data_IF_362472296279
#
_entry.id   IF_362472296279
#
_cell.length_a   1.000
_cell.length_b   1.000
_cell.length_c   1.000
_cell.angle_alpha   90.00
_cell.angle_beta   90.00
_cell.angle_gamma   90.00
#
_symmetry.space_group_name_H-M   'P 1'
#
loop_
_entity.id
_entity.type
_entity.pdbx_description
1 polymer ?
#
# COMPACT_ATOMS: atom_id res chain seq x y z
N UNK A 1 -29.99 5.19 48.58
CA UNK A 1 -29.70 4.28 47.44
C UNK A 1 -29.07 4.98 46.51
N UNK A 2 -28.12 3.95 45.95
CA UNK A 2 -26.78 5.29 44.68
C UNK A 2 -27.49 4.60 43.49
N UNK A 3 -26.39 5.57 42.49
CA UNK A 3 -26.39 5.84 41.23
C UNK A 3 -27.15 6.54 40.14
N UNK A 4 -26.66 7.24 38.94
CA UNK A 4 -25.31 7.26 38.65
C UNK A 4 -25.18 8.37 37.82
N UNK A 5 -24.03 9.38 37.74
CA UNK A 5 -23.12 10.33 37.29
C UNK A 5 -23.69 10.60 35.72
N UNK A 6 -23.68 11.65 35.66
CA UNK A 6 -22.71 12.88 34.95
C UNK A 6 -21.19 12.30 34.43
N UNK A 7 -22.02 12.91 33.19
CA UNK A 7 -20.77 12.62 32.19
C UNK A 7 -21.00 13.37 31.45
N UNK A 8 -20.46 14.81 31.07
CA UNK A 8 -20.53 15.51 29.54
C UNK A 8 -20.04 14.58 28.17
N UNK A 9 -21.20 15.51 27.43
CA UNK A 9 -21.00 15.02 26.56
C UNK A 9 -19.90 15.54 25.40
N UNK A 10 -18.76 14.54 25.48
CA UNK A 10 -17.62 14.81 24.77
C UNK A 10 -17.79 14.14 23.42
N UNK A 11 -18.15 14.29 22.42
CA UNK A 11 -18.14 12.80 21.77
C UNK A 11 -16.95 12.59 21.20
N UNK A 12 -16.92 11.23 21.56
CA UNK A 12 -15.40 10.91 21.06
C UNK A 12 -14.94 10.79 19.45
N UNK A 13 -15.77 10.93 18.49
CA UNK A 13 -15.51 11.02 17.09
C UNK A 13 -16.27 11.99 16.24
N UNK A 14 -15.00 12.96 16.99
CA UNK A 14 -14.69 14.06 15.76
C UNK A 14 -14.47 13.80 14.33
N UNK A 15 -15.16 13.78 13.17
CA UNK A 15 -14.97 13.23 12.09
C UNK A 15 -13.73 14.05 11.02
N UNK A 16 -13.05 14.41 11.85
CA UNK A 16 -11.40 14.88 11.56
C UNK A 16 -10.36 13.95 11.82
N UNK A 17 -10.60 12.90 12.62
CA UNK A 17 -9.57 11.88 12.32
C UNK A 17 -10.12 10.82 11.33
N UNK A 18 -10.85 10.95 10.93
CA UNK A 18 -11.25 10.00 9.39
C UNK A 18 -10.14 10.20 8.50
N UNK A 19 -9.37 11.56 8.19
CA UNK A 19 -8.81 11.81 6.97
C UNK A 19 -7.05 11.96 7.25
N UNK A 20 -6.69 11.32 7.92
CA UNK A 20 -5.19 11.86 8.54
C UNK A 20 -4.75 10.78 8.95
N UNK A 21 -4.05 9.67 8.95
CA UNK A 21 -2.80 9.27 9.49
C UNK A 21 -2.45 7.10 8.45
N UNK A 22 -3.95 6.64 8.57
CA UNK A 22 -3.74 5.59 7.41
C UNK A 22 -3.34 5.48 6.76
N UNK A 23 -4.00 6.42 5.39
CA UNK A 23 -3.04 6.19 4.09
C UNK A 23 -1.60 6.61 3.91
N UNK A 24 -0.67 7.04 4.76
CA UNK A 24 0.83 7.20 5.37
C UNK A 24 1.06 5.86 5.44
N UNK A 25 0.79 4.97 5.93
CA UNK A 25 1.57 3.75 6.25
C UNK A 25 1.61 2.61 5.01
N UNK A 26 0.69 2.68 4.40
CA UNK A 26 0.27 2.15 2.67
C UNK A 26 1.24 2.67 2.12
N UNK A 27 2.28 4.01 2.29
CA UNK A 27 3.49 4.31 1.11
C UNK A 27 4.42 4.00 1.05
N UNK A 28 4.82 3.08 0.02
CA UNK A 28 6.28 2.78 0.11
C UNK A 28 7.62 4.18 0.26
N UNK A 29 7.86 3.94 2.00
CA UNK A 29 8.92 5.34 1.65
C UNK A 29 10.23 5.09 0.82
N UNK A 30 11.11 6.24 -0.07
CA UNK A 30 11.59 6.30 -0.73
C UNK A 30 12.76 5.48 -0.66
N UNK A 31 13.47 5.15 0.67
CA UNK A 31 14.73 4.33 0.83
C UNK A 31 13.86 2.71 0.21
N UNK A 32 13.21 1.92 0.31
CA UNK A 32 12.38 1.08 0.19
C UNK A 32 12.55 1.03 -1.83
N UNK A 33 11.89 2.10 -2.17
CA UNK A 33 11.88 2.26 -3.65
C UNK A 33 13.11 2.32 -4.29
N UNK A 34 14.55 2.52 -3.37
CA UNK A 34 15.75 2.04 -3.90
C UNK A 34 16.10 0.55 -4.11
N UNK A 35 15.79 -0.33 -3.19
CA UNK A 35 15.45 -1.41 -3.23
C UNK A 35 15.11 -2.14 -4.26
N UNK A 36 14.01 -1.54 -4.90
CA UNK A 36 13.48 -2.10 -5.95
C UNK A 36 14.14 -2.00 -7.41
N UNK A 37 15.15 -0.99 -7.23
CA UNK A 37 16.61 -0.72 -8.48
C UNK A 37 17.72 -1.59 -8.12
N UNK A 38 18.00 -2.33 -7.41
CA UNK A 38 19.07 -3.08 -6.68
C UNK A 38 18.94 -4.82 -7.62
N UNK A 39 17.15 -4.65 -7.34
CA UNK A 39 16.54 -6.17 -7.81
C UNK A 39 16.97 -6.62 -9.69
N UNK A 40 17.79 -7.55 -9.41
CA UNK A 40 18.40 -7.89 -11.06
C UNK A 40 16.94 -8.63 -11.18
N UNK A 41 15.79 -9.19 -10.87
CA UNK A 41 14.80 -9.78 -11.19
C UNK A 41 13.96 -8.77 -11.80
N UNK A 42 13.69 -7.49 -10.94
CA UNK A 42 12.94 -6.27 -11.08
C UNK A 42 13.14 -5.38 -12.15
N UNK A 43 14.41 -5.50 -12.27
CA UNK A 43 14.90 -5.35 -13.06
C UNK A 43 14.91 -5.69 -15.02
N UNK A 44 14.86 -7.08 -14.66
CA UNK A 44 14.48 -8.30 -16.32
C UNK A 44 13.42 -7.88 -16.00
N UNK A 45 11.98 -7.69 -15.48
CA UNK A 45 10.85 -7.21 -15.59
C UNK A 45 10.57 -6.04 -16.09
N UNK A 46 10.96 -4.80 -16.07
CA UNK A 46 11.16 -3.86 -16.57
C UNK A 46 11.68 -3.73 -17.79
N UNK A 47 12.67 -4.32 -18.13
CA UNK A 47 13.34 -4.85 -19.30
C UNK A 47 12.10 -4.83 -20.39
N UNK A 48 10.66 -5.22 -20.01
CA UNK A 48 10.22 -5.66 -21.25
C UNK A 48 9.21 -4.79 -21.30
N UNK A 49 9.06 -3.82 -22.69
CA UNK A 49 8.26 -2.55 -23.22
C UNK A 49 6.91 -2.74 -22.97
N UNK A 50 6.74 -4.19 -22.85
CA UNK A 50 4.64 -4.43 -22.64
C UNK A 50 4.63 -3.47 -21.30
N UNK A 51 5.33 -3.99 -20.46
CA UNK A 51 5.31 -3.64 -18.84
C UNK A 51 5.23 -2.25 -18.52
N UNK A 52 6.09 -1.57 -19.18
CA UNK A 52 7.03 -0.33 -19.55
C UNK A 52 5.17 0.48 -19.97
N UNK A 53 4.49 -0.14 -20.80
CA UNK A 53 3.39 0.68 -21.18
C UNK A 53 2.20 0.78 -20.77
N UNK A 54 2.31 -0.84 -19.88
CA UNK A 54 1.50 -0.81 -18.73
C UNK A 54 1.24 -0.06 -17.67
N UNK A 55 2.56 0.01 -17.20
CA UNK A 55 2.78 1.22 -15.96
C UNK A 55 2.68 2.43 -16.11
N UNK A 56 3.51 3.03 -17.66
CA UNK A 56 2.89 4.40 -18.10
C UNK A 56 1.45 4.83 -18.46
N UNK A 57 0.22 3.67 -18.95
CA UNK A 57 -1.09 3.78 -19.27
C UNK A 57 -1.73 3.81 -18.08
N UNK A 58 -1.23 2.90 -16.96
CA UNK A 58 -1.92 3.19 -15.26
C UNK A 58 -1.20 4.39 -14.71
N UNK A 59 -0.23 4.92 -14.94
CA UNK A 59 0.08 5.96 -14.29
C UNK A 59 -0.93 7.45 -14.81
N UNK A 60 -0.45 7.19 -16.31
CA UNK A 60 -1.68 8.52 -17.19
C UNK A 60 -3.14 8.28 -16.98
N UNK A 61 -4.11 7.11 -16.47
CA UNK A 61 -4.83 7.41 -16.90
C UNK A 61 -5.76 7.85 -15.74
N UNK A 62 -6.99 8.41 -16.34
CA UNK A 62 -8.07 9.00 -15.29
C UNK A 62 -8.64 7.61 -14.39
N UNK A 63 -8.98 6.58 -14.66
CA UNK A 63 -9.84 5.34 -13.86
C UNK A 63 -8.45 4.54 -13.28
N UNK A 64 -7.58 4.45 -12.76
CA UNK A 64 -6.65 3.51 -12.13
C UNK A 64 -7.26 2.35 -11.75
N UNK A 65 -8.24 2.64 -10.85
CA UNK A 65 -9.17 1.81 -10.42
C UNK A 65 -9.72 0.61 -11.44
N UNK A 66 -10.16 1.10 -12.08
CA UNK A 66 -10.62 -0.26 -13.11
C UNK A 66 -9.67 -0.36 -14.03
N UNK A 67 -8.35 -0.13 -14.46
CA UNK A 67 -7.11 -0.70 -15.13
C UNK A 67 -6.30 -1.31 -14.24
N UNK A 68 -6.53 -1.15 -12.67
CA UNK A 68 -5.53 -2.01 -11.99
C UNK A 68 -6.33 -3.09 -12.21
N UNK A 69 -7.46 -3.56 -11.90
CA UNK A 69 -8.48 -4.69 -11.81
C UNK A 69 -8.23 -5.01 -13.70
N UNK A 70 -8.09 -4.44 -14.68
CA UNK A 70 -7.38 -5.30 -15.50
C UNK A 70 -6.38 -5.59 -15.57
N UNK A 71 -5.24 -5.09 -15.07
CA UNK A 71 -3.36 -5.48 -15.06
C UNK A 71 -3.45 -6.56 -13.78
N UNK A 72 -4.23 -6.23 -12.68
CA UNK A 72 -4.50 -7.98 -11.93
C UNK A 72 -4.65 -9.12 -12.62
N UNK A 73 -4.90 -9.00 -13.51
CA UNK A 73 -5.37 -10.15 -14.72
C UNK A 73 -3.92 -10.73 -15.82
N UNK A 74 -3.51 -9.70 -15.78
CA UNK A 74 -2.25 -10.00 -16.77
C UNK A 74 -1.15 -10.15 -15.99
N UNK A 75 -0.42 -11.76 -16.30
CA UNK A 75 0.87 -12.33 -15.56
C UNK A 75 1.73 -11.75 -15.53
N UNK A 76 2.18 -10.59 -16.37
CA UNK A 76 3.48 -10.09 -16.59
C UNK A 76 3.13 -8.64 -15.42
N UNK A 77 2.20 -8.17 -15.64
CA UNK A 77 1.83 -7.48 -14.22
C UNK A 77 1.99 -7.48 -12.44
N UNK A 78 1.11 -9.28 -12.73
CA UNK A 78 1.14 -9.75 -11.30
C UNK A 78 2.73 -10.00 -10.84
N UNK A 79 3.23 -10.62 -11.71
CA UNK A 79 4.74 -11.09 -11.67
C UNK A 79 5.81 -9.58 -11.47
N UNK A 80 5.58 -8.87 -11.92
CA UNK A 80 6.20 -7.16 -11.43
C UNK A 80 5.41 -7.07 -10.07
N UNK A 81 4.20 -6.79 -9.99
CA UNK A 81 3.90 -6.49 -8.29
C UNK A 81 4.21 -7.15 -7.20
N UNK A 82 4.56 -8.87 -7.70
CA UNK A 82 4.76 -10.02 -6.61
C UNK A 82 6.20 -9.57 -5.99
N UNK A 83 6.83 -9.19 -7.20
CA UNK A 83 8.23 -9.06 -6.72
C UNK A 83 8.68 -7.64 -6.55
N UNK A 84 7.69 -6.08 -6.22
CA UNK A 84 7.75 -5.51 -5.98
C UNK A 84 7.18 -5.56 -4.04
N UNK A 85 6.39 -6.33 -3.98
CA UNK A 85 5.76 -6.43 -2.76
C UNK A 85 7.27 -7.40 -2.19
N UNK A 86 7.58 -8.37 -2.59
CA UNK A 86 8.32 -8.93 -1.63
C UNK A 86 9.57 -8.22 -1.27
N UNK A 87 10.29 -7.12 -2.45
CA UNK A 87 11.06 -6.12 -2.01
C UNK A 87 10.88 -4.94 -1.00
N UNK A 88 9.70 -4.61 -0.73
CA UNK A 88 9.06 -3.36 0.26
C UNK A 88 8.45 -4.37 1.27
N UNK A 89 7.88 -5.38 1.58
CA UNK A 89 7.23 -5.73 2.24
C UNK A 89 8.58 -6.11 3.42
N UNK A 90 8.49 -5.48 4.68
CA UNK A 90 8.85 -5.85 5.66
C UNK A 90 9.07 -7.72 5.75
N UNK A 91 10.54 -8.11 6.53
CA UNK A 91 10.66 -9.55 6.33
C UNK A 91 9.48 -9.60 7.77
N UNK A 92 8.62 -10.60 7.61
CA UNK A 92 7.40 -11.51 8.52
C UNK A 92 8.28 -10.90 10.14
N UNK A 93 9.46 -10.76 10.55
CA UNK A 93 9.95 -10.76 11.69
C UNK A 93 9.43 -9.41 12.64
N UNK A 94 8.88 -8.09 11.87
CA UNK A 94 8.49 -7.26 12.30
C UNK A 94 7.31 -7.01 12.09
N UNK A 95 6.02 -8.06 11.59
CA UNK A 95 5.10 -7.94 11.78
C UNK A 95 4.13 -8.34 13.05
N UNK A 96 4.86 -9.00 13.74
CA UNK A 96 4.73 -9.63 15.57
C UNK A 96 4.45 -8.69 16.87
N UNK A 97 4.83 -7.28 17.02
CA UNK A 97 4.73 -6.45 17.54
C UNK A 97 4.12 -5.22 17.90
N UNK A 98 2.40 -5.60 17.35
CA UNK A 98 1.51 -4.46 17.45
C UNK A 98 0.30 -5.64 17.56
N UNK A 99 0.05 -6.22 18.75
CA UNK A 99 -1.24 -6.23 19.40
C UNK A 99 -1.03 -7.52 20.72
N UNK A 100 -0.40 -6.62 21.73
CA UNK A 100 -0.94 -7.12 23.46
C UNK A 100 -2.29 -6.46 23.71
N UNK A 101 -3.45 -7.28 23.56
CA UNK A 101 -4.54 -7.24 24.84
C UNK A 101 -5.15 -6.11 24.48
#
# INVERSE_FOLDING_TARGET
MPRLCFLRAGGPWSVEDILTDEDEQDRVPLHRLRLLGESEELRALLLNPHLRQLLQTLDQAEDKSSLMKKYMQEPLFVEFADCCLGIVEPPEKEKENVLPE
#
